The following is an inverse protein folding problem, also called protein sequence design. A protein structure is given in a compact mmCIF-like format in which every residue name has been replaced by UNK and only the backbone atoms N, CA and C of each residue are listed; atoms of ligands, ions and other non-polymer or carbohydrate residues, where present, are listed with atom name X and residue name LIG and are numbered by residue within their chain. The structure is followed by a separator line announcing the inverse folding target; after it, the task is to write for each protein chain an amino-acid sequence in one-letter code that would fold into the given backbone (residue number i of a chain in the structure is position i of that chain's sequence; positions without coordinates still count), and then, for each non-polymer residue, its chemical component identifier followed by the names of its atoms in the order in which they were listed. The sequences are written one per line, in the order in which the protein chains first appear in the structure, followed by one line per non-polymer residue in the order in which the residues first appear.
data_IF_045405537113
#
_entry.id   IF_045405537113
#
_cell.length_a   1.000
_cell.length_b   1.000
_cell.length_c   1.000
_cell.angle_alpha   90.00
_cell.angle_beta   90.00
_cell.angle_gamma   90.00
#
_symmetry.space_group_name_H-M   'P 1'
#
loop_
_entity.id
_entity.type
_entity.pdbx_description
1 polymer ?
#
# COMPACT_ATOMS: atom_id res chain seq x y z
N UNK A 1 5.84 -19.17 1.10
CA UNK A 1 5.89 -18.24 2.22
C UNK A 1 5.21 -18.66 3.67
N UNK A 2 6.00 -18.59 4.51
CA UNK A 2 5.45 -18.50 5.54
C UNK A 2 5.01 -17.04 6.50
N UNK A 3 3.98 -16.60 6.95
CA UNK A 3 3.56 -15.41 7.79
C UNK A 3 3.03 -14.44 6.65
N UNK A 4 2.68 -13.60 7.07
CA UNK A 4 2.02 -12.23 6.39
C UNK A 4 3.05 -11.74 5.78
N UNK A 5 2.26 -11.06 4.35
CA UNK A 5 3.04 -10.10 3.45
C UNK A 5 2.19 -8.96 3.26
N UNK A 6 3.41 -7.77 3.49
CA UNK A 6 3.19 -6.43 3.53
C UNK A 6 3.75 -5.94 1.69
N UNK A 7 2.80 -5.64 1.01
CA UNK A 7 2.44 -5.09 -0.55
C UNK A 7 2.76 -3.54 0.02
N UNK A 8 4.30 -2.88 -0.44
CA UNK A 8 4.20 -1.68 -0.46
C UNK A 8 5.10 -1.21 -1.38
N UNK A 9 5.28 0.22 -1.46
CA UNK A 9 5.94 1.05 -2.70
C UNK A 9 5.26 2.35 -2.66
N UNK A 10 5.57 3.09 -3.71
CA UNK A 10 5.20 4.43 -3.77
C UNK A 10 3.70 4.48 -3.95
N UNK A 11 2.93 5.21 -3.44
CA UNK A 11 1.11 5.55 -3.63
C UNK A 11 0.87 5.47 -5.62
N UNK A 12 0.08 5.15 -5.72
CA UNK A 12 -0.02 4.80 -7.18
C UNK A 12 0.87 3.92 -8.30
N UNK A 13 1.94 2.88 -7.72
CA UNK A 13 2.76 2.25 -8.19
C UNK A 13 1.78 0.20 -8.63
N UNK A 14 0.27 0.73 -7.87
CA UNK A 14 -0.34 -1.02 -8.35
C UNK A 14 -0.28 -1.65 -7.32
N UNK A 15 0.18 -0.67 -5.69
CA UNK A 15 0.57 -1.83 -4.87
C UNK A 15 -1.49 -2.70 -4.09
N UNK A 16 -2.03 -1.88 -4.62
CA UNK A 16 -3.34 -2.47 -4.48
C UNK A 16 -4.00 -3.65 -4.94
N UNK A 17 -3.26 -3.18 -6.65
CA UNK A 17 -3.62 -4.54 -7.26
C UNK A 17 -2.22 -5.90 -7.05
N UNK A 18 -1.54 -5.44 -6.87
CA UNK A 18 -0.50 -6.80 -6.92
C UNK A 18 -0.60 -7.35 -5.29
N UNK A 19 -1.35 -6.81 -4.21
CA UNK A 19 -2.35 -7.17 -3.08
C UNK A 19 -2.91 -8.25 -3.35
N UNK A 20 -3.74 -7.71 -4.62
CA UNK A 20 -4.86 -8.85 -4.41
C UNK A 20 -4.69 -9.99 -5.50
N UNK A 21 -3.59 -9.71 -6.28
CA UNK A 21 -2.94 -10.86 -7.34
C UNK A 21 -2.14 -11.88 -6.22
N UNK A 22 -1.48 -11.53 -5.63
CA UNK A 22 -0.73 -12.30 -4.67
C UNK A 22 -1.56 -12.96 -3.44
N UNK A 23 -2.60 -12.29 -3.08
CA UNK A 23 -3.87 -13.02 -2.11
C UNK A 23 -4.45 -14.16 -2.89
N UNK A 24 -4.94 -13.80 -3.98
CA UNK A 24 -5.23 -14.56 -4.86
C UNK A 24 -4.70 -15.91 -5.28
N UNK A 25 -3.62 -15.57 -6.09
CA UNK A 25 -2.05 -16.65 -5.81
C UNK A 25 -2.02 -17.75 -4.33
N UNK A 26 -1.79 -16.96 -3.43
CA UNK A 26 -1.64 -17.90 -1.91
C UNK A 26 -3.01 -17.89 -1.35
N UNK A 27 -3.83 -17.84 -1.29
CA UNK A 27 -5.09 -17.72 -0.82
C UNK A 27 -5.14 -17.20 0.38
N UNK A 28 -4.54 -15.99 0.42
CA UNK A 28 -4.47 -15.11 1.43
C UNK A 28 -5.90 -14.03 1.73
N UNK A 29 -5.96 -13.81 2.87
CA UNK A 29 -7.01 -12.52 3.29
C UNK A 29 -5.91 -11.52 2.91
N UNK A 30 -7.11 -10.78 2.22
CA UNK A 30 -6.62 -9.20 1.75
C UNK A 30 -7.18 -8.09 2.78
N UNK A 31 -5.61 -7.32 3.52
CA UNK A 31 -6.16 -6.13 4.29
C UNK A 31 -6.07 -4.75 3.48
N UNK A 32 -6.58 -3.96 2.99
CA UNK A 32 -6.45 -2.80 2.21
C UNK A 32 -5.84 -2.02 2.99
N UNK A 33 -5.20 -0.83 2.08
CA UNK A 33 -4.99 0.63 2.93
C UNK A 33 -5.61 1.29 4.04
N UNK A 34 -7.02 1.66 3.88
CA UNK A 34 -8.20 1.89 4.38
C UNK A 34 -8.40 1.51 5.85
N UNK A 35 -7.86 0.14 5.82
CA UNK A 35 -7.67 -0.43 7.11
C UNK A 35 -6.95 0.11 7.99
N UNK A 36 -5.52 0.74 8.27
CA UNK A 36 -4.21 0.86 8.51
C UNK A 36 -4.10 1.96 8.90
N UNK A 37 -4.87 2.79 9.20
CA UNK A 37 -5.10 4.34 9.78
C UNK A 37 -5.46 4.49 10.88
N UNK A 38 -4.73 4.78 12.43
CA UNK A 38 -3.80 5.09 12.37
C UNK A 38 -2.51 3.51 12.56
N UNK A 39 -1.62 3.49 11.84
CA UNK A 39 -0.60 2.81 11.78
C UNK A 39 -0.16 1.37 13.05
N UNK A 40 0.22 2.35 13.97
CA UNK A 40 0.65 1.71 15.41
C UNK A 40 0.03 0.88 15.99
N UNK A 41 -1.35 1.07 16.31
CA UNK A 41 -2.37 0.09 16.59
C UNK A 41 -2.46 -1.18 16.01
N UNK A 42 -2.43 -0.77 14.73
CA UNK A 42 -2.49 -2.09 13.56
C UNK A 42 -1.10 -3.07 13.55
N UNK A 43 -0.01 -2.42 13.77
CA UNK A 43 1.14 -3.12 14.01
C UNK A 43 0.55 -4.48 14.96
N UNK A 44 0.43 -3.51 15.92
CA UNK A 44 0.22 -4.60 17.30
C UNK A 44 -0.97 -5.45 17.22
N UNK A 45 -1.81 -4.78 16.14
CA UNK A 45 -3.37 -6.00 15.96
C UNK A 45 -2.49 -7.25 15.07
N UNK A 46 -2.13 -7.20 13.81
CA UNK A 46 -1.22 -7.91 13.15
C UNK A 46 -0.50 -8.73 13.72
N UNK A 47 0.11 -8.26 14.40
CA UNK A 47 1.25 -8.78 15.55
C UNK A 47 0.72 -10.22 16.41
N UNK A 48 -0.73 -9.82 17.06
CA UNK A 48 -1.63 -10.42 17.96
C UNK A 48 -2.52 -11.37 17.15
N UNK A 49 -2.71 -11.33 16.02
CA UNK A 49 -3.46 -11.97 14.84
C UNK A 49 -2.25 -13.36 14.06
N UNK A 50 -0.85 -12.58 14.24
CA UNK A 50 0.01 -14.19 13.79
C UNK A 50 0.34 -14.80 15.11
N UNK A 51 0.32 -14.39 16.37
CA UNK A 51 0.25 -15.11 17.63
C UNK A 51 -0.68 -15.88 17.37
N UNK A 52 -1.96 -15.56 17.39
CA UNK A 52 -2.89 -16.25 17.30
C UNK A 52 -2.98 -17.80 15.96
N UNK A 53 -2.26 -17.88 14.75
CA UNK A 53 -2.34 -18.53 13.93
C UNK A 53 -3.22 -18.02 12.85
N UNK A 54 -3.64 -16.43 12.71
CA UNK A 54 -3.72 -15.80 11.67
C UNK A 54 -3.15 -14.85 11.31
N UNK A 55 -2.11 -15.69 10.06
CA UNK A 55 -0.48 -15.41 9.70
C UNK A 55 -0.82 -15.28 7.81
N UNK A 56 -1.71 -16.22 7.33
CA UNK A 56 -2.33 -15.89 5.79
C UNK A 56 -2.88 -14.46 5.78
N UNK A 57 -2.08 -13.54 5.23
CA UNK A 57 -2.53 -12.23 5.72
C UNK A 57 -1.63 -11.54 4.45
N UNK A 58 -2.30 -10.71 3.13
CA UNK A 58 -1.68 -9.67 2.79
C UNK A 58 -2.07 -8.39 2.77
N UNK A 59 -1.59 -7.44 3.28
CA UNK A 59 -1.29 -6.30 3.18
C UNK A 59 -0.98 -5.23 2.22
N UNK A 60 -1.99 -4.64 2.18
CA UNK A 60 -1.38 -3.34 0.80
C UNK A 60 -1.86 -2.10 1.68
N UNK A 61 -0.19 -1.42 2.04
CA UNK A 61 0.04 -0.76 2.69
C UNK A 61 1.48 0.30 2.23
N UNK A 62 1.39 1.49 0.94
CA UNK A 62 2.29 1.90 1.30
C UNK A 62 3.55 2.71 2.51
N UNK A 63 2.58 3.32 3.29
CA UNK A 63 2.87 3.99 4.28
C UNK A 63 3.59 3.05 5.47
N UNK A 64 3.72 2.21 5.52
CA UNK A 64 4.06 0.92 6.11
C UNK A 64 5.88 0.37 5.61
N UNK A 65 6.00 1.37 4.36
CA UNK A 65 7.30 1.03 4.25
C UNK A 65 8.39 2.42 5.17
N UNK A 66 7.80 3.23 5.82
CA UNK A 66 8.39 4.14 6.63
C UNK A 66 8.55 3.72 7.72
N UNK A 67 8.07 2.22 7.90
CA UNK A 67 7.95 1.84 9.43
C UNK A 67 8.76 0.26 9.56
N UNK A 68 8.82 -0.07 8.48
CA UNK A 68 9.60 -1.65 8.21
C UNK A 68 10.57 -2.06 9.07
N UNK A 69 11.60 -1.29 9.92
CA UNK A 69 12.17 -1.71 11.61
C UNK A 69 11.27 -1.66 12.50
N UNK A 70 10.70 -1.29 12.90
CA UNK A 70 9.01 -1.53 13.93
C UNK A 70 8.60 -2.86 13.28
N UNK A 71 7.72 -2.85 12.02
CA UNK A 71 7.34 -4.14 11.66
C UNK A 71 7.61 -5.23 11.78
N UNK A 72 9.11 -5.66 11.00
CA UNK A 72 10.04 -6.58 11.33
C UNK A 72 10.28 -6.79 12.47
N UNK A 73 10.72 -5.81 13.54
CA UNK A 73 11.12 -6.74 14.86
C UNK A 73 9.75 -6.93 16.06
N UNK A 74 8.60 -6.57 15.38
CA UNK A 74 7.37 -6.93 15.89
C UNK A 74 7.00 -8.39 15.26
N UNK A 75 6.87 -8.57 14.08
CA UNK A 75 6.66 -9.71 13.27
C UNK A 75 7.64 -10.07 12.19
N UNK A 76 8.65 -11.09 12.68
CA UNK A 76 10.15 -11.36 11.90
C UNK A 76 9.52 -12.38 10.99
N UNK A 77 8.41 -12.88 10.83
CA UNK A 77 7.82 -14.10 9.86
C UNK A 77 7.39 -12.92 8.93
N UNK A 78 7.02 -11.64 8.71
CA UNK A 78 6.52 -10.49 7.71
C UNK A 78 7.59 -11.20 6.57
N UNK A 79 7.33 -10.81 4.86
CA UNK A 79 7.50 -10.41 4.12
C UNK A 79 7.18 -9.63 2.98
N UNK A 80 7.67 -8.61 3.13
CA UNK A 80 7.82 -7.33 1.81
C UNK A 80 7.85 -7.53 0.43
N UNK A 81 6.94 -7.28 0.11
CA UNK A 81 6.72 -7.22 -1.85
C UNK A 81 6.71 -5.59 -1.98
N UNK A 82 8.44 -5.17 -2.31
CA UNK A 82 8.15 -3.58 -2.96
C UNK A 82 7.30 -3.96 -4.52
N UNK A 83 6.44 -2.49 -4.59
CA UNK A 83 5.95 -2.71 -6.31
C UNK A 83 6.84 -1.49 -6.63
N UNK A 84 7.90 -1.40 -7.80
CA UNK A 84 8.79 -0.73 -8.66
C UNK A 84 7.35 -0.48 -10.32
N UNK A 85 7.35 0.75 -10.43
CA UNK A 85 6.57 1.15 -11.95
C UNK A 85 7.32 2.27 -12.21
N UNK A 86 7.22 2.46 -13.25
CA UNK A 86 7.67 3.53 -14.56
C UNK A 86 6.90 4.92 -13.51
N UNK A 87 8.04 5.66 -13.42
CA UNK A 87 8.05 7.02 -12.30
C UNK A 87 7.01 7.65 -13.57
N UNK A 88 6.83 8.25 -14.93
CA UNK A 88 6.40 8.87 -15.57
C UNK A 88 4.36 8.46 -15.39
N UNK A 89 4.39 7.37 -15.47
CA UNK A 89 3.14 6.27 -14.84
C UNK A 89 2.29 6.49 -13.51
N UNK A 90 3.39 6.08 -12.78
CA UNK A 90 2.88 6.99 -11.46
C UNK A 90 2.62 8.48 -11.10
N UNK A 91 3.19 9.03 -11.90
CA UNK A 91 3.02 10.70 -12.33
C UNK A 91 1.78 11.06 -12.47
N UNK A 92 1.26 10.36 -13.83
CA UNK A 92 0.68 10.27 -14.26
C UNK A 92 -0.98 9.75 -13.89
N UNK A 93 -0.67 8.96 -13.27
CA UNK A 93 -2.15 8.11 -12.52
C UNK A 93 -1.92 8.90 -10.80
N UNK A 94 -1.34 9.73 -10.59
CA UNK A 94 -1.46 11.00 -9.43
C UNK A 94 -2.43 12.13 -9.99
N UNK A 95 -1.92 12.68 -11.07
CA UNK A 95 -2.65 13.33 -11.97
C UNK A 95 -4.16 13.09 -12.21
N UNK A 96 -4.52 11.74 -12.77
CA UNK A 96 -5.53 11.79 -13.24
C UNK A 96 -6.45 11.35 -11.91
N UNK A 97 -6.26 10.68 -10.75
CA UNK A 97 -7.03 10.54 -9.06
C UNK A 97 -7.33 11.97 -8.80
N UNK A 98 -6.44 12.94 -9.36
CA UNK A 98 -6.42 14.70 -8.68
C UNK A 98 -6.62 14.03 -6.88
N UNK A 99 -5.37 13.75 -6.73
CA UNK A 99 -5.34 13.60 -5.44
C UNK A 99 -5.57 15.00 -4.72
N UNK A 100 -7.09 15.35 -4.12
CA UNK A 100 -7.73 16.44 -3.64
C UNK A 100 -7.03 17.15 -2.53
N UNK A 101 -6.24 16.02 -1.82
CA UNK A 101 -5.93 15.83 -0.40
C UNK A 101 -5.25 17.44 0.13
N UNK A 102 -4.18 18.08 -1.00
CA UNK A 102 -3.43 18.95 -0.60
C UNK A 102 -3.02 19.70 -1.95
N UNK A 103 -2.46 20.74 -1.44
CA UNK A 103 -2.56 21.82 -2.54
C UNK A 103 -0.97 21.56 -2.82
N UNK A 104 -0.23 20.65 -2.37
CA UNK A 104 0.95 20.05 -2.18
C UNK A 104 0.99 19.14 -3.54
N UNK A 105 -0.50 18.21 -4.12
CA UNK A 105 0.09 17.21 -4.79
C UNK A 105 0.03 17.84 -6.24
N UNK A 106 -0.18 18.78 -6.18
CA UNK A 106 -0.63 19.50 -7.28
C UNK A 106 0.76 20.44 -7.65
N UNK A 107 2.03 20.03 -7.24
CA UNK A 107 2.88 20.48 -7.45
C UNK A 107 4.02 19.41 -8.38
N UNK A 108 4.19 19.23 -9.47
CA UNK A 108 4.91 18.08 -10.34
C UNK A 108 6.26 17.41 -9.54
N UNK A 109 6.96 18.65 -9.11
CA UNK A 109 7.98 18.37 -8.31
C UNK A 109 8.32 17.66 -6.64
N UNK A 110 7.22 17.98 -5.97
CA UNK A 110 6.82 17.17 -5.30
C UNK A 110 6.21 15.45 -5.47
N UNK A 111 5.77 15.48 -6.56
CA UNK A 111 5.06 13.92 -6.80
C UNK A 111 6.55 13.00 -7.21
N UNK A 112 7.71 14.17 -8.11
CA UNK A 112 9.01 13.25 -7.91
C UNK A 112 9.57 12.93 -6.89
N UNK A 113 9.87 14.12 -6.10
CA UNK A 113 10.54 14.07 -4.87
C UNK A 113 10.30 12.73 -3.80
N UNK A 114 8.26 12.60 -3.60
CA UNK A 114 7.89 11.75 -3.09
C UNK A 114 8.13 10.52 -3.67
N UNK A 115 8.08 10.16 -4.70
CA UNK A 115 8.23 8.83 -5.57
C UNK A 115 9.94 8.73 -5.20
N UNK A 116 11.17 9.57 -5.34
CA UNK A 116 12.03 9.44 -5.13
C UNK A 116 12.45 9.03 -3.65
N UNK A 117 11.67 9.70 -2.57
CA UNK A 117 11.88 9.24 -1.56
C UNK A 117 11.14 7.98 -0.78
N UNK A 118 10.56 7.28 -1.44
CA UNK A 118 9.62 6.35 -1.43
C UNK A 118 10.77 5.24 -1.75
N UNK A 119 11.44 5.13 -2.72
CA UNK A 119 12.06 4.07 -3.48
C UNK A 119 13.57 4.18 -2.42
N UNK A 120 13.94 5.52 -1.95
CA UNK A 120 15.07 5.56 -1.20
C UNK A 120 15.06 4.88 0.24
N UNK A 121 13.63 4.77 0.97
CA UNK A 121 13.12 3.79 1.84
C UNK A 121 13.37 2.27 1.42
N UNK A 122 12.82 1.84 0.50
CA UNK A 122 12.59 0.43 0.12
C UNK A 122 14.00 0.36 -0.48
N UNK A 123 15.10 0.95 -0.89
CA UNK A 123 16.36 0.89 -0.50
C UNK A 123 17.35 0.59 0.15
N UNK A 124 16.38 1.59 1.30
CA UNK A 124 17.05 1.37 2.82
C UNK A 124 16.46 0.10 3.82
N UNK A 125 15.28 -0.68 3.29
CA UNK A 125 14.63 -2.11 3.47
C UNK A 125 15.68 -2.87 3.19
N UNK A 126 16.35 -3.22 2.40
CA UNK A 126 16.74 -3.84 1.49
C UNK A 126 18.25 -4.07 1.82
N UNK A 127 18.53 -3.01 2.05
CA UNK A 127 20.31 -2.99 2.96
C UNK A 127 20.23 -3.62 4.55
N UNK A 128 18.75 -3.77 4.80
CA UNK A 128 18.67 -3.74 6.51
C UNK A 128 18.36 -5.45 6.89
N UNK A 129 17.14 -5.58 5.71
CA UNK A 129 16.69 -7.04 5.99
C UNK A 129 17.18 -8.21 5.55
N UNK A 130 17.14 -9.15 6.07
CA UNK A 130 17.55 -10.49 5.30
C UNK A 130 17.04 -10.50 3.90
N UNK A 131 17.72 -10.43 2.80
CA UNK A 131 17.20 -10.71 1.66
C UNK A 131 16.04 -11.98 1.34
N UNK A 132 15.70 -12.77 1.99
CA UNK A 132 14.84 -13.93 2.57
C UNK A 132 13.34 -13.23 2.76
N UNK A 133 13.43 -12.25 3.53
CA UNK A 133 12.33 -11.49 3.87
C UNK A 133 11.76 -10.18 2.96
N UNK A 134 12.29 -10.04 2.28
CA UNK A 134 11.47 -8.97 0.64
C UNK A 134 11.79 -9.52 -1.09
N UNK A 135 10.72 -8.97 -1.56
CA UNK A 135 10.41 -9.14 -2.59
C UNK A 135 10.33 -8.12 -3.43
N UNK A 136 10.91 -7.89 -4.62
CA UNK A 136 10.62 -6.67 -5.99
C UNK A 136 10.31 -6.86 -6.27
N UNK A 137 8.95 -6.34 -7.32
CA UNK A 137 8.34 -7.06 -8.21
C UNK A 137 7.80 -5.26 -9.24
N UNK A 138 7.77 -5.26 -10.21
CA UNK A 138 7.39 -4.39 -11.72
C UNK A 138 5.90 -4.61 -11.55
N UNK A 139 5.62 -3.69 -11.55
CA UNK A 139 4.21 -3.64 -11.89
C UNK A 139 3.84 -4.04 -13.09
N UNK A 140 4.70 -3.91 -14.65
CA UNK A 140 4.54 -4.21 -15.75
C UNK A 140 4.60 -6.03 -16.14
N UNK A 141 5.45 -6.72 -14.90
CA UNK A 141 5.39 -7.75 -15.36
C UNK A 141 4.09 -8.70 -14.93
N UNK A 142 3.09 -7.86 -14.47
CA UNK A 142 1.58 -8.85 -14.21
C UNK A 142 0.61 -8.50 -15.23
N UNK A 143 1.07 -7.68 -16.18
CA UNK A 143 0.23 -7.35 -17.22
C UNK A 143 -0.73 -8.90 -17.68
N UNK A 144 -0.43 -9.90 -17.68
CA UNK A 144 -0.99 -11.05 -17.71
C UNK A 144 -1.42 -12.17 -16.98
N UNK A 145 -1.75 -11.05 -15.77
CA UNK A 145 -2.35 -11.52 -14.68
C UNK A 145 -4.08 -11.36 -14.74
N UNK A 146 -5.11 -12.34 -14.71
CA UNK A 146 -6.50 -11.72 -14.69
C UNK A 146 -7.19 -11.10 -13.93
N UNK A 147 -6.50 -10.13 -12.90
CA UNK A 147 -6.79 -9.44 -12.33
C UNK A 147 -6.47 -7.93 -12.87
N UNK A 148 -5.35 -8.18 -13.72
CA UNK A 148 -5.21 -6.68 -14.30
C UNK A 148 -6.20 -6.25 -15.06
N UNK A 149 -5.97 -4.86 -15.00
CA UNK A 149 -7.34 -3.71 -15.47
C UNK A 149 -6.03 -2.90 -16.36
N UNK A 150 -6.08 -2.89 -17.82
CA UNK A 150 -5.27 -1.65 -18.36
C UNK A 150 -5.62 -0.34 -18.58
N UNK A 151 -4.94 0.71 -18.30
CA UNK A 151 -5.22 2.08 -17.88
C UNK A 151 -6.62 2.67 -18.48
N UNK A 152 -6.71 2.73 -19.88
CA UNK A 152 -7.88 3.00 -20.19
C UNK A 152 -8.96 2.18 -20.33
N UNK A 153 -9.18 1.35 -19.52
CA UNK A 153 -10.54 0.33 -19.09
C UNK A 153 -10.39 0.63 -17.87
N UNK A 154 -9.51 1.24 -16.64
CA UNK A 154 -9.80 1.79 -15.01
C UNK A 154 -10.95 3.13 -14.66
N UNK A 155 -11.76 2.82 -14.42
CA UNK A 155 -13.09 3.69 -13.49
C UNK A 155 -12.59 4.68 -13.64
N UNK A 156 -12.72 6.03 -13.39
CA UNK A 156 -12.02 7.20 -12.73
C UNK A 156 -12.87 7.37 -11.15
N UNK A 157 -12.34 6.49 -10.55
CA UNK A 157 -12.54 7.06 -8.76
C UNK A 157 -12.50 8.30 -8.71
N UNK A 158 -13.77 9.00 -8.46
CA UNK A 158 -13.81 10.16 -7.53
C UNK A 158 -13.95 9.47 -6.24
N UNK A 159 -13.34 10.53 -5.38
CA UNK A 159 -13.54 10.87 -4.11
C UNK A 159 -15.03 10.75 -3.36
N UNK A 160 -15.49 11.86 -4.12
CA UNK A 160 -17.39 11.47 -4.41
C UNK A 160 -18.00 9.99 -4.33
N UNK A 161 -17.10 9.65 -5.19
CA UNK A 161 -17.41 7.95 -5.52
C UNK A 161 -17.40 6.65 -4.04
N UNK A 162 -16.48 6.93 -3.53
CA UNK A 162 -16.18 6.44 -2.27
C UNK A 162 -16.85 7.21 -0.85
N UNK A 163 -16.49 7.94 -0.83
CA UNK A 163 -17.29 8.94 0.26
C UNK A 163 -18.21 10.18 -0.25
N UNK A 164 -19.55 9.64 -0.50
CA UNK A 164 -20.91 10.72 -1.24
C UNK A 164 -21.17 11.37 -0.03
N UNK A 165 -21.12 11.09 1.05
CA UNK A 165 -21.88 12.32 1.76
C UNK A 165 -20.92 12.85 2.84
N UNK A 166 -20.02 13.13 2.30
CA UNK A 166 -18.37 13.92 2.63
C UNK A 166 -18.32 15.32 1.94
N UNK A 167 -18.15 16.41 2.43
CA UNK A 167 -17.96 17.60 1.92
C UNK A 167 -16.70 18.05 0.91
N UNK A 168 -16.92 18.42 0.26
CA UNK A 168 -15.19 18.89 -0.58
C UNK A 168 -14.50 19.91 0.57
N UNK A 169 -13.17 18.79 0.43
CA UNK A 169 -12.33 19.60 1.54
C UNK A 169 -12.12 18.94 2.89
N UNK A 170 -12.90 17.91 3.33
CA UNK A 170 -13.01 17.61 4.72
C UNK A 170 -11.48 16.71 4.30
N UNK A 171 -10.78 16.73 5.80
CA UNK A 171 -9.59 16.02 5.53
C UNK A 171 -9.96 15.05 6.01
N UNK A 172 -9.59 13.62 5.41
CA UNK A 172 -9.72 12.44 5.20
C UNK A 172 -8.78 11.52 6.81
N UNK A 173 -8.47 12.25 6.87
CA UNK A 173 -7.57 11.57 8.29
C UNK A 173 -8.22 12.15 9.55
N UNK A 174 -9.09 13.02 9.45
CA UNK A 174 -9.69 13.22 10.80
C UNK A 174 -10.96 12.02 10.53
N UNK A 175 -10.74 10.83 11.27
CA UNK A 175 -11.24 9.91 11.54
C UNK A 175 -12.01 9.81 13.04
N UNK A 176 -13.09 10.67 13.28
CA UNK A 176 -13.36 10.11 15.05
C UNK A 176 -13.34 9.20 15.85
N UNK A 177 -13.69 7.91 14.99
CA UNK A 177 -13.32 6.88 15.39
C UNK A 177 -13.01 5.79 14.75
N UNK A 178 -11.99 5.82 14.11
CA UNK A 178 -10.99 4.40 13.19
C UNK A 178 -11.36 3.46 13.20
N UNK A 179 -11.94 2.34 14.79
CA UNK A 179 -12.36 1.56 15.06
C UNK A 179 -13.53 1.14 14.90
N UNK A 180 -14.53 2.19 14.13
CA UNK A 180 -15.89 1.59 13.47
C UNK A 180 -15.69 1.28 12.52
N UNK A 181 -14.66 1.30 11.56
CA UNK A 181 -14.52 0.51 10.56
C UNK A 181 -14.32 -1.11 10.64
N UNK A 182 -13.75 -1.36 11.43
CA UNK A 182 -13.48 -2.79 12.03
C UNK A 182 -14.19 -4.19 12.71
N UNK A 183 -15.27 -3.71 13.23
CA UNK A 183 -16.41 -4.54 13.69
C UNK A 183 -18.06 -4.12 12.77
#
# INVERSE_FOLDING_TARGET
MEGPIIVTGCQRSGTTFIANALANKYKYTVLDDTSWLPINPHIDKVQLMCENGIDKLVIQSPVSLALFPVIFHKIPTVHFVGVKRDTEDIVKSMKRVRWQFDEFYHCIDFMYDHIQYMNDLWESLKRVLPTTSWTEVKYEDFEGDPLFVPAEDRKKFTVKQVFPDKPAGTNYWTFENPFDILF
#
